data_IF_187409722943
#
_entry.id   IF_187409722943
#
_cell.length_a   1.000
_cell.length_b   1.000
_cell.length_c   1.000
_cell.angle_alpha   90.00
_cell.angle_beta   90.00
_cell.angle_gamma   90.00
#
_symmetry.space_group_name_H-M   'P 1'
#
loop_
_entity.id
_entity.type
_entity.pdbx_description
1 polymer ?
#
# COMPACT_ATOMS: atom_id res chain seq x y z
N UNK A 1 14.85 18.46 32.90
CA UNK A 1 15.27 18.04 31.27
C UNK A 1 15.30 16.77 30.45
N UNK A 2 14.43 15.92 30.29
CA UNK A 2 14.33 14.85 29.36
C UNK A 2 13.30 15.33 28.21
N UNK A 3 14.23 16.05 27.23
CA UNK A 3 14.00 16.24 26.37
C UNK A 3 12.91 15.07 25.54
N UNK A 4 11.73 16.05 24.95
CA UNK A 4 10.64 15.01 24.94
C UNK A 4 11.02 14.94 23.13
N UNK A 5 11.15 13.99 22.62
CA UNK A 5 12.05 13.75 21.19
C UNK A 5 10.26 13.13 20.33
N UNK A 6 9.49 14.38 20.13
CA UNK A 6 8.38 13.76 19.48
C UNK A 6 9.56 13.03 18.36
N UNK A 7 8.91 11.41 18.47
CA UNK A 7 9.60 10.79 17.45
C UNK A 7 8.32 10.55 16.02
N UNK A 8 8.05 11.17 15.17
CA UNK A 8 7.09 10.81 14.59
C UNK A 8 7.47 8.79 13.74
N UNK A 9 6.24 8.89 13.48
CA UNK A 9 6.13 7.23 13.23
C UNK A 9 7.28 6.74 11.92
N UNK A 10 7.89 6.03 12.50
CA UNK A 10 9.13 5.60 11.82
C UNK A 10 9.40 5.98 10.22
N UNK A 11 8.04 5.63 9.40
CA UNK A 11 8.19 5.53 8.04
C UNK A 11 8.17 7.58 7.78
N UNK A 12 7.41 7.89 8.58
CA UNK A 12 7.51 9.37 8.39
C UNK A 12 8.65 10.91 8.56
N UNK A 13 9.49 9.77 9.56
CA UNK A 13 10.94 10.35 9.62
C UNK A 13 11.46 10.52 8.31
N UNK A 14 11.69 9.84 7.48
CA UNK A 14 12.26 9.54 6.29
C UNK A 14 11.56 10.53 4.96
N UNK A 15 10.90 11.24 5.53
CA UNK A 15 10.36 12.45 4.42
C UNK A 15 9.65 11.96 3.04
N UNK A 16 10.85 12.10 2.19
CA UNK A 16 10.80 11.49 0.39
C UNK A 16 10.59 10.32 -0.07
N UNK A 17 11.08 9.09 0.97
CA UNK A 17 11.19 8.17 1.05
C UNK A 17 10.58 7.05 2.16
N UNK A 18 9.34 7.55 2.70
CA UNK A 18 8.32 7.10 3.49
C UNK A 18 7.59 5.57 3.14
N UNK A 19 7.60 5.86 1.61
CA UNK A 19 6.60 4.75 1.20
C UNK A 19 7.85 3.23 0.66
N UNK A 20 8.82 4.03 0.46
CA UNK A 20 10.16 3.16 0.23
C UNK A 20 10.28 2.34 1.89
N UNK A 21 10.55 3.20 2.73
CA UNK A 21 10.87 2.20 3.77
C UNK A 21 9.58 1.13 4.74
N UNK A 22 8.89 1.87 4.53
CA UNK A 22 7.03 1.36 4.69
C UNK A 22 7.25 0.11 3.99
N UNK A 23 7.71 0.06 2.94
CA UNK A 23 7.75 -1.56 1.75
C UNK A 23 8.61 -2.01 2.48
N UNK A 24 10.03 -1.44 3.10
CA UNK A 24 10.59 -2.44 3.00
C UNK A 24 10.41 -3.26 4.68
N UNK A 25 9.89 -2.77 5.15
CA UNK A 25 8.91 -3.35 6.94
C UNK A 25 7.95 -3.81 6.51
N UNK A 26 6.95 -4.33 5.63
CA UNK A 26 6.34 -4.81 4.57
C UNK A 26 6.89 -6.11 4.02
N UNK A 27 7.83 -6.05 3.32
CA UNK A 27 8.81 -7.12 2.44
C UNK A 27 9.40 -7.86 3.91
N UNK A 28 9.58 -7.63 5.19
CA UNK A 28 10.28 -8.47 5.97
C UNK A 28 9.32 -9.21 6.29
N UNK A 29 7.69 -8.94 7.11
CA UNK A 29 6.56 -9.30 6.94
C UNK A 29 6.46 -10.71 6.20
N UNK A 30 6.62 -10.07 5.07
CA UNK A 30 6.08 -11.21 3.48
C UNK A 30 7.06 -12.09 3.42
N UNK A 31 8.71 -11.82 4.19
CA UNK A 31 9.45 -12.50 3.60
C UNK A 31 9.85 -13.41 4.97
N UNK A 32 8.79 -13.48 5.98
CA UNK A 32 8.65 -14.17 7.20
C UNK A 32 8.51 -14.98 7.04
N UNK A 33 7.83 -16.21 5.79
CA UNK A 33 7.41 -17.33 5.64
C UNK A 33 9.15 -18.29 5.16
N UNK A 34 9.92 -17.54 5.12
CA UNK A 34 11.47 -18.15 5.49
C UNK A 34 11.50 -18.91 6.51
N UNK A 35 10.75 -18.56 7.54
CA UNK A 35 10.75 -19.55 8.79
C UNK A 35 10.53 -21.05 8.56
N UNK A 36 9.57 -21.60 7.39
CA UNK A 36 9.22 -22.83 6.70
C UNK A 36 11.00 -23.48 6.47
N UNK A 37 11.80 -23.05 5.96
CA UNK A 37 12.66 -24.04 5.48
C UNK A 37 13.62 -23.53 6.22
N UNK A 38 13.60 -22.97 7.32
CA UNK A 38 14.24 -22.95 8.72
C UNK A 38 13.90 -23.73 9.39
N UNK A 39 12.85 -23.98 9.46
CA UNK A 39 12.24 -25.41 10.58
C UNK A 39 12.65 -26.37 9.79
N UNK A 40 12.44 -26.47 8.68
CA UNK A 40 13.01 -27.74 7.98
C UNK A 40 14.15 -28.34 8.21
N UNK A 41 15.28 -27.43 8.26
CA UNK A 41 16.73 -27.78 8.60
C UNK A 41 16.54 -27.84 9.47
N UNK A 42 16.49 -27.64 10.24
CA UNK A 42 16.84 -27.35 12.15
C UNK A 42 16.12 -29.12 12.61
N UNK A 43 14.43 -29.15 11.82
CA UNK A 43 14.30 -30.74 11.54
C UNK A 43 15.18 -31.65 11.36
N UNK A 44 15.38 -31.38 9.71
CA UNK A 44 16.21 -32.32 9.52
C UNK A 44 17.98 -33.03 9.91
N UNK A 45 17.96 -32.02 10.76
CA UNK A 45 19.09 -32.04 11.77
C UNK A 45 19.41 -32.47 12.82
N UNK A 46 18.26 -33.45 12.94
CA UNK A 46 17.70 -34.17 14.13
C UNK A 46 16.84 -33.77 15.24
N UNK A 47 16.33 -32.62 14.72
CA UNK A 47 15.74 -31.98 16.30
C UNK A 47 14.62 -32.22 16.16
N UNK A 48 13.61 -33.09 17.29
CA UNK A 48 12.55 -32.77 17.56
C UNK A 48 11.26 -32.02 16.95
N UNK A 49 10.19 -32.52 16.07
CA UNK A 49 9.53 -31.50 15.89
C UNK A 49 8.85 -30.94 17.42
N UNK A 50 8.35 -31.34 17.85
CA UNK A 50 7.85 -30.53 19.43
C UNK A 50 8.40 -29.52 19.87
N UNK A 51 10.23 -29.60 20.14
CA UNK A 51 10.59 -28.91 20.79
C UNK A 51 11.15 -27.12 19.96
N UNK A 52 11.41 -27.97 18.33
CA UNK A 52 10.73 -26.65 17.59
C UNK A 52 9.80 -25.73 17.58
N UNK A 53 8.75 -26.48 17.51
CA UNK A 53 7.16 -25.39 18.02
C UNK A 53 7.12 -24.78 19.43
N UNK A 54 7.73 -25.45 20.18
CA UNK A 54 7.93 -24.89 21.63
C UNK A 54 8.62 -23.63 21.92
N UNK A 55 9.93 -24.03 21.13
CA UNK A 55 10.43 -22.47 21.11
C UNK A 55 9.83 -21.37 20.30
N UNK A 56 9.20 -21.84 19.31
CA UNK A 56 8.93 -20.85 18.34
C UNK A 56 7.47 -19.91 19.01
N UNK A 57 6.62 -20.80 19.69
CA UNK A 57 5.56 -20.80 20.91
C UNK A 57 6.38 -19.68 21.57
N UNK A 58 7.39 -19.64 22.20
CA UNK A 58 7.87 -19.21 23.66
C UNK A 58 8.76 -17.82 22.62
N UNK A 59 9.31 -18.07 21.66
CA UNK A 59 9.87 -16.69 20.71
C UNK A 59 8.42 -15.50 20.64
N UNK A 60 7.65 -16.11 20.12
CA UNK A 60 6.38 -15.37 19.92
C UNK A 60 5.19 -14.47 21.16
N UNK A 61 5.61 -15.23 22.05
CA UNK A 61 5.07 -15.36 23.55
C UNK A 61 6.04 -13.91 24.06
N UNK A 62 7.43 -13.84 23.44
CA UNK A 62 8.36 -12.39 24.02
C UNK A 62 7.74 -11.37 22.73
N UNK A 63 7.08 -11.33 22.24
CA UNK A 63 6.44 -10.58 21.29
C UNK A 63 5.29 -9.58 21.94
N UNK A 64 5.06 -10.48 22.58
CA UNK A 64 4.03 -9.77 23.43
C UNK A 64 3.85 -8.66 24.41
N UNK A 65 5.58 -9.25 25.03
CA UNK A 65 5.73 -8.55 25.94
C UNK A 65 6.78 -7.67 25.47
N UNK A 66 7.40 -7.62 24.34
CA UNK A 66 7.76 -6.38 23.83
C UNK A 66 6.63 -5.69 23.43
N UNK A 67 5.46 -6.05 22.65
CA UNK A 67 4.72 -5.37 22.44
C UNK A 67 4.02 -4.21 24.31
N UNK A 68 3.79 -5.04 25.19
CA UNK A 68 2.96 -4.23 26.28
C UNK A 68 3.76 -3.63 26.81
N UNK A 69 6.23 -4.08 26.90
CA UNK A 69 6.34 -3.01 27.04
C UNK A 69 6.96 -1.81 26.41
N UNK A 70 6.76 -1.70 25.22
CA UNK A 70 7.21 -0.60 24.40
C UNK A 70 5.43 -0.22 23.61
N UNK A 71 4.47 0.03 24.93
CA UNK A 71 3.64 0.31 24.04
C UNK A 71 3.35 1.74 24.67
N UNK A 72 3.52 2.94 23.54
CA UNK A 72 3.57 4.34 23.85
C UNK A 72 2.68 4.83 24.67
N UNK A 73 2.38 5.58 25.58
CA UNK A 73 1.53 6.04 26.32
C UNK A 73 0.90 7.52 25.77
N UNK A 74 1.31 8.12 24.95
CA UNK A 74 1.13 9.20 24.08
C UNK A 74 1.09 8.77 22.82
N UNK A 75 0.55 8.96 22.15
CA UNK A 75 0.25 8.99 20.33
C UNK A 75 1.41 9.82 20.12
N UNK A 76 2.02 9.28 19.04
CA UNK A 76 2.89 10.06 17.99
C UNK A 76 2.14 11.17 17.68
N UNK A 77 2.31 12.83 17.41
CA UNK A 77 2.08 13.23 16.47
C UNK A 77 1.79 13.49 15.30
N UNK A 78 0.80 13.49 14.63
CA UNK A 78 0.74 13.55 13.51
C UNK A 78 1.40 15.04 12.58
N UNK A 79 1.94 14.59 11.25
CA UNK A 79 2.99 15.44 10.98
C UNK A 79 2.23 16.95 10.45
N UNK A 80 0.91 16.79 10.15
CA UNK A 80 0.06 17.85 10.22
C UNK A 80 -0.22 18.48 11.55
N UNK A 81 -0.05 17.87 12.71
CA UNK A 81 0.07 18.80 14.30
C UNK A 81 1.15 19.33 13.91
N UNK A 82 2.17 18.54 13.79
CA UNK A 82 3.52 19.34 14.09
C UNK A 82 3.76 20.75 12.75
N UNK A 83 3.33 20.42 11.93
CA UNK A 83 3.34 21.80 10.89
C UNK A 83 2.74 22.37 11.60
N UNK A 84 1.27 22.42 11.62
CA UNK A 84 0.35 23.36 12.74
C UNK A 84 1.17 23.90 13.68
N UNK A 85 1.53 23.12 14.69
CA UNK A 85 2.31 23.66 15.97
C UNK A 85 3.90 24.97 15.65
N UNK A 86 4.19 24.11 14.46
CA UNK A 86 5.05 24.80 13.98
C UNK A 86 4.91 26.49 13.29
N UNK A 87 3.64 26.36 12.59
CA UNK A 87 2.92 27.37 12.18
C UNK A 87 2.57 28.38 13.39
N UNK A 88 1.87 27.83 14.07
CA UNK A 88 1.75 28.71 15.52
C UNK A 88 3.14 29.27 15.93
N UNK A 89 3.78 28.83 16.18
CA UNK A 89 4.77 29.21 16.65
C UNK A 89 5.92 30.27 15.98
N UNK A 90 5.40 30.26 14.84
CA UNK A 90 6.05 30.93 13.46
C UNK A 90 4.76 32.59 13.53
N UNK A 91 3.82 32.38 13.93
CA UNK A 91 2.80 33.38 13.96
C UNK A 91 3.15 33.82 14.90
N UNK A 92 3.99 33.95 15.88
CA UNK A 92 4.38 34.91 17.41
C UNK A 92 3.17 34.24 18.48
N UNK A 93 3.01 32.90 18.08
CA UNK A 93 1.95 32.61 19.11
C UNK A 93 2.65 31.91 20.27
N UNK A 94 3.03 32.23 21.45
CA UNK A 94 3.53 31.80 22.37
C UNK A 94 3.33 29.88 22.66
N UNK A 95 4.11 28.81 22.35
CA UNK A 95 4.07 27.91 22.40
C UNK A 95 3.20 27.90 23.85
N UNK A 96 1.82 27.47 23.97
CA UNK A 96 1.17 26.59 25.23
C UNK A 96 1.84 25.83 25.77
N UNK A 97 2.67 26.42 27.02
CA UNK A 97 3.27 25.91 28.02
C UNK A 97 3.03 24.54 29.04
N UNK A 98 1.18 24.45 28.82
CA UNK A 98 1.15 23.92 30.40
C UNK A 98 -0.10 22.85 29.37
N UNK A 99 -0.75 21.86 30.14
CA UNK A 99 -1.40 20.40 29.84
C UNK A 99 -2.64 20.52 29.68
N UNK A 100 -3.22 22.09 30.40
CA UNK A 100 -4.41 21.93 30.85
C UNK A 100 -5.14 23.37 29.89
N UNK A 101 -4.31 24.07 29.44
CA UNK A 101 -4.84 25.05 27.77
C UNK A 101 -5.50 24.01 26.55
N UNK A 102 -4.85 23.08 26.51
CA UNK A 102 -5.05 22.42 25.13
C UNK A 102 -6.36 21.28 25.16
N UNK A 103 -6.71 21.18 26.24
CA UNK A 103 -8.53 20.78 26.81
C UNK A 103 -9.27 22.57 26.02
N UNK A 104 -9.19 23.51 26.40
CA UNK A 104 -10.09 24.73 26.04
C UNK A 104 -9.88 24.59 24.74
N UNK A 105 -8.88 24.81 24.00
CA UNK A 105 -9.01 25.10 22.66
C UNK A 105 -9.15 23.98 21.67
N UNK A 106 -9.56 22.61 22.14
CA UNK A 106 -10.11 21.60 21.54
C UNK A 106 -11.39 21.91 20.75
N UNK A 107 -12.27 23.03 21.31
CA UNK A 107 -13.30 23.06 19.83
C UNK A 107 -13.09 24.27 18.43
N UNK A 108 -11.42 24.63 18.75
CA UNK A 108 -10.99 25.08 17.16
C UNK A 108 -10.30 24.56 16.26
N UNK A 109 -10.13 23.46 16.83
CA UNK A 109 -9.81 22.31 15.64
C UNK A 109 -10.42 22.14 14.81
N UNK A 110 -11.10 21.97 13.16
CA UNK A 110 -11.89 21.11 13.17
C UNK A 110 -11.81 19.76 13.10
N UNK A 111 -13.25 19.56 13.25
CA UNK A 111 -13.12 18.07 13.56
C UNK A 111 -12.47 16.88 12.51
N UNK A 112 -11.79 16.83 13.34
CA UNK A 112 -10.75 15.63 12.63
C UNK A 112 -11.71 14.78 12.19
N UNK A 113 -11.25 14.52 10.84
CA UNK A 113 -12.37 13.52 9.87
C UNK A 113 -12.66 12.37 10.75
N UNK A 114 -13.58 11.82 10.69
CA UNK A 114 -14.72 10.94 11.58
C UNK A 114 -14.09 9.16 10.92
N UNK A 115 -13.57 8.60 12.06
CA UNK A 115 -12.80 7.50 11.61
C UNK A 115 -13.69 6.71 10.55
N UNK A 116 -15.05 6.63 10.90
CA UNK A 116 -16.18 6.07 10.04
C UNK A 116 -16.48 6.45 8.84
N UNK A 117 -15.95 7.91 8.45
CA UNK A 117 -15.94 8.27 6.84
C UNK A 117 -14.86 7.80 6.12
N UNK A 118 -13.61 7.24 6.79
CA UNK A 118 -12.72 7.03 6.07
C UNK A 118 -12.66 5.13 5.85
N UNK A 119 -13.09 4.27 6.81
CA UNK A 119 -13.78 3.16 6.73
C UNK A 119 -14.53 2.97 5.64
N UNK A 120 -15.42 3.72 5.62
CA UNK A 120 -16.92 3.89 4.76
C UNK A 120 -16.25 4.56 2.94
N UNK A 121 -14.78 4.98 2.91
CA UNK A 121 -14.67 5.47 1.61
C UNK A 121 -14.66 4.47 0.57
N UNK A 122 -15.03 5.05 -0.76
CA UNK A 122 -15.01 4.17 -1.70
C UNK A 122 -13.36 3.32 -2.09
N UNK A 123 -12.54 4.23 -1.82
CA UNK A 123 -10.95 3.88 -2.15
C UNK A 123 -10.69 2.29 -0.85
N UNK A 124 -11.31 2.68 0.26
CA UNK A 124 -10.87 1.59 1.09
C UNK A 124 -11.86 0.58 0.95
N UNK A 125 -13.14 0.60 0.63
CA UNK A 125 -13.96 -0.73 0.30
C UNK A 125 -13.31 -1.15 -1.30
N UNK A 126 -12.68 -1.05 -2.17
CA UNK A 126 -11.84 -1.51 -3.75
C UNK A 126 -10.67 -1.87 -2.68
N UNK A 127 -10.15 -1.08 -2.02
CA UNK A 127 -8.86 -1.79 -1.63
C UNK A 127 -9.02 -3.12 -0.56
N UNK A 128 -10.16 -3.26 -0.35
CA UNK A 128 -10.59 -4.30 0.87
C UNK A 128 -10.88 -5.64 -0.63
N UNK A 129 -11.12 -5.40 -1.49
CA UNK A 129 -11.49 -6.24 -2.39
C UNK A 129 -10.49 -6.11 -3.39
N UNK A 130 -9.62 -5.44 -3.76
CA UNK A 130 -8.31 -6.11 -4.29
C UNK A 130 -7.37 -6.78 -3.36
N UNK A 131 -7.33 -6.28 -2.21
CA UNK A 131 -6.56 -7.09 -1.20
C UNK A 131 -7.07 -8.41 -0.90
N UNK A 132 -8.22 -8.67 -0.60
CA UNK A 132 -8.91 -9.42 0.18
C UNK A 132 -8.59 -11.20 -2.00
N UNK A 133 -9.25 -10.69 -2.32
CA UNK A 133 -9.12 -11.27 -3.78
C UNK A 133 -7.59 -11.82 -3.96
N UNK A 134 -6.35 -10.89 -3.93
CA UNK A 134 -5.07 -11.17 -4.25
C UNK A 134 -5.01 -12.25 -2.96
N UNK A 135 -4.94 -12.14 -1.80
CA UNK A 135 -4.61 -12.68 -0.51
C UNK A 135 -5.26 -14.24 -0.54
N UNK A 136 -6.50 -14.36 -1.36
CA UNK A 136 -7.25 -15.76 -1.30
C UNK A 136 -6.80 -16.43 -2.24
N UNK A 137 -5.80 -16.17 -4.00
CA UNK A 137 -5.35 -16.48 -4.41
C UNK A 137 -3.97 -16.94 -4.00
N UNK A 138 -3.08 -16.31 -3.50
CA UNK A 138 -1.78 -16.40 -3.20
C UNK A 138 -1.51 -17.50 -1.94
N UNK A 139 -2.50 -17.31 -0.48
CA UNK A 139 -2.75 -18.40 0.42
C UNK A 139 -3.31 -19.41 -0.77
N UNK A 140 -4.09 -19.72 -1.26
CA UNK A 140 -4.43 -20.95 -1.53
C UNK A 140 -3.58 -21.26 -2.58
N UNK A 141 -2.44 -20.63 -3.26
CA UNK A 141 -1.70 -21.59 -4.08
C UNK A 141 -0.44 -22.30 -2.86
N UNK A 142 -0.50 -21.13 -1.97
CA UNK A 142 0.37 -21.60 -0.88
C UNK A 142 0.48 -23.05 -0.04
N UNK A 143 -1.30 -23.09 0.11
CA UNK A 143 -1.54 -24.08 0.46
C UNK A 143 -1.79 -25.11 -0.10
N UNK A 144 -1.87 -25.78 -1.16
CA UNK A 144 -2.27 -26.22 -2.29
C UNK A 144 -1.00 -26.57 -3.07
N UNK A 145 0.18 -25.94 -2.45
CA UNK A 145 1.26 -26.24 -3.95
C UNK A 145 2.02 -27.43 -3.99
N UNK A 146 2.09 -28.24 -2.37
CA UNK A 146 2.71 -29.46 -2.09
C UNK A 146 1.77 -30.72 -3.23
N UNK A 147 0.72 -30.46 -3.20
CA UNK A 147 -0.58 -31.22 -3.79
C UNK A 147 -0.67 -31.04 -5.01
N UNK A 148 -0.25 -29.94 -6.05
CA UNK A 148 -0.52 -29.65 -7.37
C UNK A 148 1.48 -30.36 -7.67
N UNK A 149 2.46 -29.65 -7.19
CA UNK A 149 3.29 -30.36 -7.41
C UNK A 149 3.58 -32.00 -7.35
N UNK A 150 2.78 -32.43 -6.49
CA UNK A 150 2.27 -34.33 -6.46
C UNK A 150 1.81 -34.44 -7.60
N UNK A 151 0.61 -33.44 -7.62
CA UNK A 151 -0.43 -33.89 -8.99
C UNK A 151 0.71 -34.23 -10.45
N UNK A 152 1.37 -33.20 -10.65
CA UNK A 152 2.32 -32.90 -11.99
C UNK A 152 3.16 -34.09 -12.35
N UNK A 153 3.92 -34.50 -11.37
CA UNK A 153 4.81 -36.19 -11.02
C UNK A 153 3.87 -36.78 -11.55
N UNK A 154 2.74 -37.42 -10.76
CA UNK A 154 2.07 -38.50 -10.65
C UNK A 154 0.88 -38.37 -11.84
N UNK A 155 0.37 -37.31 -12.86
CA UNK A 155 -0.50 -37.07 -13.17
C UNK A 155 -1.79 -37.58 -12.82
N UNK A 156 -2.09 -37.51 -11.05
CA UNK A 156 -3.50 -38.17 -10.74
C UNK A 156 -3.39 -39.56 -11.50
N UNK A 157 -2.44 -40.81 -11.76
CA UNK A 157 -2.56 -41.74 -11.06
C UNK A 157 -3.41 -42.07 -10.03
N UNK A 158 -4.15 -43.26 -9.56
CA UNK A 158 -5.37 -43.69 -8.31
C UNK A 158 -4.01 -45.04 -7.78
N UNK A 159 -3.45 -44.99 -7.95
CA UNK A 159 -2.28 -46.44 -7.84
C UNK A 159 -1.14 -46.08 -8.64
N UNK A 160 -0.22 -44.65 -8.20
CA UNK A 160 1.11 -44.85 -8.43
C UNK A 160 2.00 -46.30 -8.05
N UNK A 161 3.10 -46.23 -8.71
CA UNK A 161 4.10 -47.70 -8.41
C UNK A 161 4.90 -46.70 -7.43
N UNK A 162 5.34 -47.57 -6.31
CA UNK A 162 6.53 -47.29 -5.61
C UNK A 162 7.49 -46.48 -5.39
N UNK A 163 8.13 -46.52 -6.74
CA UNK A 163 8.87 -45.54 -7.30
C UNK A 163 8.50 -43.99 -7.96
N UNK A 164 7.06 -44.51 -8.55
CA UNK A 164 6.42 -42.94 -8.64
C UNK A 164 6.22 -42.12 -7.66
N UNK A 165 5.85 -42.46 -6.28
CA UNK A 165 5.63 -42.07 -4.94
C UNK A 165 6.82 -41.29 -4.57
N UNK A 166 7.90 -42.03 -4.33
CA UNK A 166 9.27 -41.72 -3.79
C UNK A 166 9.84 -40.41 -5.33
N UNK A 167 9.62 -40.39 -6.23
CA UNK A 167 9.68 -39.36 -6.83
C UNK A 167 9.00 -38.30 -7.05
N UNK A 168 7.87 -38.31 -6.44
CA UNK A 168 6.89 -37.12 -6.32
C UNK A 168 7.32 -37.03 -5.23
N UNK A 169 7.33 -37.19 -3.73
CA UNK A 169 8.11 -36.58 -2.76
C UNK A 169 9.38 -36.23 -2.98
N UNK A 170 10.36 -36.26 -3.43
CA UNK A 170 12.16 -35.87 -3.66
C UNK A 170 11.38 -34.70 -4.71
N UNK A 171 10.93 -34.57 -5.29
CA UNK A 171 10.44 -33.49 -6.01
C UNK A 171 9.47 -32.27 -5.39
N UNK A 172 8.62 -33.12 -4.72
CA UNK A 172 7.85 -31.55 -4.12
C UNK A 172 8.71 -30.84 -2.64
N UNK A 173 9.51 -32.32 -2.13
CA UNK A 173 10.50 -31.61 -1.61
C UNK A 173 11.72 -30.96 -1.48
N UNK A 174 11.80 -30.88 -2.95
CA UNK A 174 12.89 -30.03 -3.61
C UNK A 174 12.11 -28.72 -3.65
N UNK A 175 11.63 -28.71 -4.47
CA UNK A 175 10.41 -27.38 -4.70
C UNK A 175 9.93 -26.97 -3.84
N UNK A 176 9.34 -27.08 -2.57
CA UNK A 176 9.10 -26.81 -1.34
C UNK A 176 10.31 -25.92 -0.78
N UNK A 177 10.86 -26.38 -1.18
CA UNK A 177 12.83 -26.01 0.00
C UNK A 177 12.85 -24.42 -0.83
N UNK A 178 12.82 -24.70 -2.20
CA UNK A 178 12.98 -23.50 -3.34
C UNK A 178 11.88 -22.45 -2.90
N UNK A 179 10.72 -22.98 -2.49
CA UNK A 179 9.56 -21.92 -2.68
C UNK A 179 9.86 -21.01 -1.70
N UNK A 180 10.44 -21.53 -0.54
CA UNK A 180 10.03 -21.15 0.73
C UNK A 180 11.88 -20.16 0.97
N UNK A 181 13.13 -20.65 0.08
CA UNK A 181 13.93 -20.10 0.09
C UNK A 181 14.03 -18.62 -0.68
N UNK A 182 13.04 -18.96 -1.96
CA UNK A 182 12.78 -17.70 -2.80
C UNK A 182 11.92 -16.83 -2.08
N UNK A 183 11.41 -17.09 -0.66
CA UNK A 183 10.41 -15.95 -0.37
C UNK A 183 11.26 -14.57 0.67
N UNK A 184 12.65 -14.80 0.59
CA UNK A 184 13.92 -14.17 1.09
C UNK A 184 14.15 -12.59 -0.16
N UNK A 185 13.55 -13.27 -1.20
CA UNK A 185 13.24 -11.98 -2.80
C UNK A 185 12.26 -11.14 -2.42
N UNK A 186 11.54 -11.21 -1.17
CA UNK A 186 10.30 -10.40 -0.90
C UNK A 186 11.55 -8.76 -0.70
N UNK A 187 12.29 -9.07 0.14
CA UNK A 187 13.18 -8.15 0.53
C UNK A 187 13.69 -6.99 0.12
N UNK A 188 13.99 -7.87 -1.08
CA UNK A 188 14.86 -6.98 -1.93
C UNK A 188 13.85 -6.15 -2.73
N UNK A 189 12.57 -7.29 -3.83
CA UNK A 189 11.54 -6.50 -4.67
C UNK A 189 10.52 -5.63 -3.64
N UNK A 190 9.89 -5.63 -2.46
CA UNK A 190 9.55 -4.61 -1.96
C UNK A 190 9.75 -3.29 -1.60
N UNK A 191 11.25 -3.33 -1.38
CA UNK A 191 11.79 -1.49 -1.72
C UNK A 191 11.11 -0.86 -3.35
N UNK A 192 11.43 -2.23 -4.25
CA UNK A 192 11.09 -1.51 -5.75
C UNK A 192 9.41 -0.93 -5.85
N UNK A 193 8.86 -1.85 -5.25
CA UNK A 193 7.36 -1.17 -4.91
C UNK A 193 7.34 -0.09 -4.70
N UNK A 194 7.71 0.13 -3.55
CA UNK A 194 7.95 1.60 -2.62
C UNK A 194 8.79 2.88 -3.22
N UNK A 195 9.96 2.48 -4.28
CA UNK A 195 10.49 3.48 -4.79
C UNK A 195 9.35 4.22 -6.03
N UNK A 196 8.91 3.09 -6.64
CA UNK A 196 7.70 3.60 -7.91
C UNK A 196 6.77 4.49 -6.94
N UNK A 197 5.96 3.99 -5.96
CA UNK A 197 5.14 4.99 -5.08
C UNK A 197 5.98 6.17 -4.68
N UNK A 198 6.83 6.50 -4.49
CA UNK A 198 7.90 7.49 -4.15
C UNK A 198 8.32 8.38 -5.76
N UNK A 199 8.18 7.61 -6.33
CA UNK A 199 8.48 8.32 -7.91
C UNK A 199 8.00 9.56 -7.92
N UNK A 200 9.15 10.48 -8.52
CA UNK A 200 8.78 11.50 -8.76
C UNK A 200 8.49 12.96 -7.10
N UNK A 201 8.36 12.26 -6.08
CA UNK A 201 7.72 12.96 -4.33
C UNK A 201 8.86 13.59 -4.54
N UNK A 202 10.20 13.46 -4.86
CA UNK A 202 11.28 14.38 -4.26
C UNK A 202 11.12 15.65 -5.01
N UNK A 203 11.47 15.83 -6.33
CA UNK A 203 11.20 16.87 -7.20
C UNK A 203 10.32 18.14 -6.95
N UNK A 204 9.05 17.44 -6.28
CA UNK A 204 8.04 17.58 -5.90
C UNK A 204 7.79 18.93 -4.38
N UNK A 205 9.10 18.17 -3.71
CA UNK A 205 9.16 18.76 -2.06
C UNK A 205 10.21 20.00 -2.55
N UNK A 206 11.18 19.59 -3.09
CA UNK A 206 12.41 20.88 -3.50
C UNK A 206 12.10 22.01 -3.87
N UNK A 207 10.87 21.90 -5.50
CA UNK A 207 10.38 22.89 -5.51
C UNK A 207 9.22 23.59 -4.64
N UNK A 208 8.66 22.90 -3.46
CA UNK A 208 8.00 23.17 -2.04
C UNK A 208 8.83 24.28 -1.49
N UNK A 209 9.96 24.00 -0.85
CA UNK A 209 11.08 24.48 -0.20
C UNK A 209 11.34 26.50 -0.85
N UNK A 210 11.59 26.35 -2.49
CA UNK A 210 11.72 27.71 -3.17
C UNK A 210 10.46 28.48 -3.08
N UNK A 211 9.49 28.48 -2.75
CA UNK A 211 7.95 28.88 -2.89
C UNK A 211 7.16 29.05 -1.83
N UNK A 212 8.17 30.37 -0.87
CA UNK A 212 7.34 30.75 0.46
C UNK A 212 6.12 32.03 0.09
N UNK A 213 5.41 31.68 -0.26
CA UNK A 213 4.30 32.85 -0.08
C UNK A 213 2.91 32.58 -0.34
N UNK A 214 2.17 32.07 -1.64
CA UNK A 214 0.35 31.72 -1.61
C UNK A 214 0.08 30.92 -2.31
N UNK A 215 1.43 29.63 -2.46
CA UNK A 215 0.57 28.76 -3.79
C UNK A 215 1.02 27.36 -3.32
N UNK A 216 0.73 27.63 -1.69
CA UNK A 216 0.72 26.42 -0.76
C UNK A 216 -0.76 25.25 -1.05
N UNK A 217 -1.40 26.30 -1.61
CA UNK A 217 -2.75 25.19 -1.34
C UNK A 217 -2.88 24.56 -2.89
N UNK A 218 -2.02 25.57 -3.82
CA UNK A 218 -2.00 24.75 -5.29
C UNK A 218 -1.24 22.99 -5.11
N UNK A 219 -0.49 23.94 -4.72
CA UNK A 219 1.07 22.73 -4.45
C UNK A 219 0.76 21.29 -4.09
N UNK A 220 -0.21 21.63 -2.78
CA UNK A 220 -0.32 20.72 -1.73
C UNK A 220 -1.32 19.32 -2.22
N UNK A 221 -2.68 19.67 -3.38
CA UNK A 221 -3.20 19.37 -4.58
C UNK A 221 -2.49 18.23 -4.99
N UNK A 222 -1.38 19.19 -5.66
CA UNK A 222 -0.25 18.34 -7.22
C UNK A 222 0.18 17.30 -6.31
N UNK A 223 0.41 17.57 -5.34
CA UNK A 223 1.67 16.50 -4.61
C UNK A 223 -0.16 15.05 -4.27
N UNK A 224 -0.73 14.98 -3.88
CA UNK A 224 -2.09 14.63 -3.48
C UNK A 224 -2.24 13.53 -4.95
N UNK A 225 -2.64 14.13 -6.33
CA UNK A 225 -2.64 13.64 -7.43
C UNK A 225 -1.54 13.43 -7.87
N UNK A 226 -0.45 13.67 -7.72
CA UNK A 226 1.12 12.53 -7.84
C UNK A 226 1.07 11.50 -7.21
N UNK A 227 0.94 11.77 -5.52
CA UNK A 227 0.76 10.04 -4.97
C UNK A 227 -0.19 9.12 -5.40
N UNK A 228 -1.54 9.76 -5.71
CA UNK A 228 -2.84 8.77 -6.16
C UNK A 228 -2.41 8.38 -7.68
N UNK A 229 -1.41 8.75 -8.20
CA UNK A 229 -0.81 8.54 -9.97
C UNK A 229 0.08 7.43 -9.47
N UNK A 230 1.06 7.32 -8.54
CA UNK A 230 2.04 6.31 -8.34
C UNK A 230 1.28 5.20 -7.42
N UNK A 231 0.35 5.46 -6.53
CA UNK A 231 -0.49 4.09 -6.33
C UNK A 231 -0.88 4.05 -7.20
N UNK A 232 -1.84 4.21 -8.14
CA UNK A 232 -2.45 3.69 -9.31
C UNK A 232 -1.30 2.53 -9.85
N UNK A 233 -0.23 3.41 -10.48
CA UNK A 233 0.51 2.43 -11.41
C UNK A 233 1.08 1.48 -10.68
N UNK A 234 1.04 1.24 -9.12
CA UNK A 234 1.83 0.16 -8.45
C UNK A 234 1.08 -0.68 -8.47
N UNK A 235 -0.69 -0.37 -8.04
CA UNK A 235 -1.67 -1.19 -8.49
C UNK A 235 -1.53 -2.06 -9.65
N UNK A 236 -1.59 -1.39 -10.83
CA UNK A 236 -1.93 -1.94 -12.33
C UNK A 236 -0.27 -2.87 -12.46
N UNK A 237 0.42 -2.59 -12.11
CA UNK A 237 1.56 -3.49 -12.04
C UNK A 237 1.25 -4.29 -11.55
N UNK A 238 1.38 -4.90 -10.12
CA UNK A 238 0.43 -5.51 -8.89
C UNK A 238 -0.01 -6.62 -9.53
N UNK A 239 -1.57 -5.73 -10.48
CA UNK A 239 -2.29 -6.57 -10.74
C UNK A 239 -1.86 -7.52 -12.03
N UNK A 240 -1.28 -6.95 -12.85
CA UNK A 240 -0.57 -7.97 -14.21
C UNK A 240 -0.04 -8.73 -13.84
N UNK A 241 1.17 -8.33 -12.53
CA UNK A 241 2.11 -10.01 -12.13
C UNK A 241 0.97 -10.77 -11.39
N UNK A 242 -0.26 -10.66 -10.89
CA UNK A 242 -1.12 -11.08 -10.99
C UNK A 242 -1.49 -12.39 -11.60
N UNK A 243 -1.97 -11.53 -12.59
CA UNK A 243 -2.63 -12.15 -14.12
C UNK A 243 -1.60 -12.81 -14.69
N UNK A 244 -0.59 -12.59 -14.79
CA UNK A 244 0.36 -13.59 -14.78
C UNK A 244 0.63 -14.71 -14.31
N UNK A 245 0.76 -14.24 -13.07
CA UNK A 245 1.16 -15.57 -12.30
C UNK A 245 0.28 -16.86 -12.35
N UNK A 246 -1.21 -16.31 -12.46
CA UNK A 246 -2.43 -17.13 -12.50
C UNK A 246 -2.25 -17.65 -14.17
N UNK A 247 -1.70 -17.13 -15.31
CA UNK A 247 -1.95 -18.26 -16.05
C UNK A 247 -0.95 -19.02 -16.10
N UNK A 248 0.31 -19.12 -15.32
CA UNK A 248 1.85 -19.69 -15.41
C UNK A 248 0.86 -20.72 -14.34
N UNK A 249 0.39 -20.56 -13.21
CA UNK A 249 -0.23 -21.55 -12.80
C UNK A 249 -1.29 -22.66 -13.56
N UNK A 250 -1.85 -22.30 -14.61
CA UNK A 250 -2.65 -23.14 -15.69
C UNK A 250 -2.11 -24.10 -16.16
N UNK A 251 -0.39 -23.75 -16.21
CA UNK A 251 0.66 -24.59 -17.46
C UNK A 251 0.74 -25.65 -16.35
N UNK A 252 0.51 -26.73 -16.70
CA UNK A 252 1.47 -27.93 -16.27
C UNK A 252 3.22 -28.07 -16.79
N UNK A 253 3.64 -27.38 -16.20
CA UNK A 253 5.16 -27.63 -16.47
C UNK A 253 6.07 -27.35 -14.79
N UNK A 254 6.99 -28.18 -14.77
CA UNK A 254 7.68 -28.08 -13.77
C UNK A 254 8.75 -27.44 -13.52
N UNK A 255 9.78 -26.78 -14.70
CA UNK A 255 10.65 -25.75 -14.96
C UNK A 255 9.51 -24.94 -14.58
N UNK A 256 8.47 -24.28 -15.12
CA UNK A 256 7.84 -23.21 -14.68
C UNK A 256 7.37 -22.58 -13.45
N UNK A 257 7.49 -23.55 -12.54
CA UNK A 257 7.26 -23.75 -11.23
C UNK A 257 8.28 -22.36 -10.38
N UNK A 258 9.37 -22.25 -10.93
CA UNK A 258 10.46 -21.42 -10.54
C UNK A 258 10.21 -19.55 -10.67
N UNK A 259 9.63 -19.81 -12.22
CA UNK A 259 8.87 -18.21 -12.81
C UNK A 259 7.29 -18.43 -11.79
N UNK A 260 6.72 -19.00 -11.04
CA UNK A 260 5.82 -19.02 -10.63
C UNK A 260 6.10 -18.50 -9.13
N UNK A 261 7.05 -19.21 -8.68
CA UNK A 261 7.53 -19.05 -7.07
C UNK A 261 7.97 -17.28 -6.85
N UNK A 262 8.81 -16.81 -8.08
CA UNK A 262 8.97 -15.37 -8.17
C UNK A 262 7.76 -14.67 -8.53
N UNK A 263 6.90 -14.67 -8.88
CA UNK A 263 5.97 -14.29 -9.37
C UNK A 263 4.76 -13.82 -8.14
N UNK A 264 4.67 -15.07 -7.59
CA UNK A 264 4.25 -15.12 -6.26
C UNK A 264 4.36 -14.07 -5.63
N UNK A 265 6.28 -14.52 -5.07
CA UNK A 265 6.60 -13.49 -4.06
C UNK A 265 6.47 -12.14 -4.46
N UNK A 266 6.71 -11.87 -5.70
CA UNK A 266 6.48 -10.31 -5.96
C UNK A 266 5.18 -9.96 -5.73
N UNK A 267 3.82 -10.51 -6.38
CA UNK A 267 2.63 -9.98 -5.97
C UNK A 267 2.97 -10.22 -4.74
N UNK A 268 2.91 -11.10 -3.58
CA UNK A 268 2.96 -10.94 -1.97
C UNK A 268 3.11 -9.73 -1.31
N UNK A 269 4.38 -9.22 -1.50
CA UNK A 269 5.18 -8.11 -1.27
C UNK A 269 4.58 -6.83 -1.65
N UNK A 270 4.14 -6.74 -2.90
CA UNK A 270 4.01 -5.69 -3.32
C UNK A 270 2.79 -5.03 -3.12
N UNK A 271 1.39 -6.62 -3.13
CA UNK A 271 0.14 -5.59 -3.01
C UNK A 271 -0.08 -5.68 -1.12
N UNK A 272 0.72 -5.60 -0.42
CA UNK A 272 0.42 -4.90 0.96
C UNK A 272 1.23 -3.91 0.99
N UNK A 273 2.54 -3.52 0.12
CA UNK A 273 2.93 -2.03 0.31
C UNK A 273 2.55 -1.19 -0.53
N UNK A 274 1.75 -1.77 -1.71
CA UNK A 274 0.74 -0.75 -2.70
C UNK A 274 -0.40 -0.20 -1.24
N UNK A 275 -1.00 -0.96 -0.50
CA UNK A 275 -2.34 -1.17 0.63
C UNK A 275 -1.98 0.04 1.62
N UNK A 276 -0.59 0.11 1.58
CA UNK A 276 -0.03 0.39 2.70
C UNK A 276 0.76 1.91 2.41
N UNK A 277 1.27 1.99 1.40
CA UNK A 277 1.26 3.88 0.87
C UNK A 277 0.17 4.20 0.27
N UNK A 278 -0.96 3.86 -0.25
CA UNK A 278 -2.15 4.17 -0.80
C UNK A 278 -2.89 4.65 0.49
N UNK A 279 -2.80 4.30 1.62
CA UNK A 279 -3.32 4.90 3.30
C UNK A 279 -2.21 5.45 3.61
N UNK A 280 -1.41 5.80 3.45
CA UNK A 280 -0.66 6.97 4.00
C UNK A 280 -0.88 8.27 2.83
N UNK A 281 -1.03 8.04 1.62
CA UNK A 281 -1.45 8.92 0.73
C UNK A 281 -2.70 9.71 0.49
N UNK A 282 -3.54 8.56 1.49
CA UNK A 282 -4.79 9.40 1.18
C UNK A 282 -5.83 9.39 2.58
N UNK A 283 -5.10 8.91 3.51
CA UNK A 283 -5.92 8.90 5.40
C UNK A 283 -4.81 9.82 5.64
N UNK A 284 -5.50 10.36 6.91
CA UNK A 284 -4.60 10.88 7.89
C UNK A 284 -4.11 9.68 8.86
N UNK A 285 -2.84 9.93 9.32
CA UNK A 285 -1.92 8.97 10.07
C UNK A 285 -2.50 8.38 11.07
N UNK A 286 -3.24 9.53 12.01
CA UNK A 286 -4.05 8.25 12.95
C UNK A 286 -5.52 7.45 12.52
N UNK A 287 -5.59 7.75 11.40
CA UNK A 287 -6.27 6.12 10.73
C UNK A 287 -5.25 4.98 10.17
N UNK A 288 -4.33 5.35 9.64
CA UNK A 288 -3.68 4.57 9.14
C UNK A 288 -3.55 2.93 9.56
N UNK A 289 -2.74 3.22 11.09
CA UNK A 289 -2.60 1.79 11.56
C UNK A 289 -4.05 0.80 11.89
N UNK A 290 -5.08 1.64 12.04
CA UNK A 290 -6.34 0.67 12.27
C UNK A 290 -6.89 0.36 10.87
N UNK A 291 -6.81 1.35 9.83
CA UNK A 291 -7.32 0.85 8.29
C UNK A 291 -6.29 -0.19 8.13
N UNK A 292 -4.59 -0.21 8.25
CA UNK A 292 -3.99 -1.46 8.02
C UNK A 292 -4.76 -3.03 8.57
N UNK A 293 -5.04 -2.65 9.79
CA UNK A 293 -5.14 -3.62 10.66
C UNK A 293 -6.35 -4.39 10.58
N UNK A 294 -7.84 -3.34 10.30
CA UNK A 294 -9.02 -3.86 9.68
C UNK A 294 -9.17 -4.25 8.38
N UNK A 295 -8.32 -4.06 7.41
CA UNK A 295 -7.64 -4.57 6.02
C UNK A 295 -7.25 -6.21 5.97
N UNK A 296 -6.30 -6.07 6.95
CA UNK A 296 -5.51 -7.63 7.26
C UNK A 296 -6.62 -8.47 7.94
N UNK A 297 -7.56 -8.23 9.02
CA UNK A 297 -8.83 -8.26 9.65
C UNK A 297 -9.95 -9.26 8.52
N UNK A 298 -9.89 -8.57 7.56
CA UNK A 298 -10.79 -8.85 6.33
C UNK A 298 -10.06 -9.79 5.03
N UNK A 299 -9.05 -9.45 5.26
CA UNK A 299 -8.66 -10.10 4.33
C UNK A 299 -8.05 -11.68 4.68
N UNK A 300 -7.81 -11.42 5.89
CA UNK A 300 -7.87 -13.34 6.52
C UNK A 300 -9.11 -14.09 6.67
N UNK A 301 -9.90 -13.21 6.88
CA UNK A 301 -11.60 -14.07 6.69
C UNK A 301 -11.89 -14.81 5.22
N UNK A 302 -11.51 -13.17 4.92
CA UNK A 302 -11.44 -13.66 2.60
C UNK A 302 -10.57 -15.07 2.71
N UNK A 303 -9.46 -14.57 3.08
CA UNK A 303 -8.70 -16.35 3.13
C UNK A 303 -8.83 -17.25 3.88
N UNK A 304 -9.72 -17.51 4.44
CA UNK A 304 -10.46 -19.27 5.45
C UNK A 304 -11.05 -19.74 4.24
N UNK A 305 -11.26 -19.11 3.30
CA UNK A 305 -11.93 -19.47 1.93
C UNK A 305 -10.97 -20.14 1.06
N UNK A 306 -9.89 -20.08 1.39
CA UNK A 306 -8.87 -21.36 0.71
C UNK A 306 -8.96 -22.94 1.64
N UNK A 307 -9.57 -23.13 2.57
CA UNK A 307 -9.96 -23.97 3.47
C UNK A 307 -11.02 -24.92 2.54
N UNK A 308 -11.96 -24.34 2.10
CA UNK A 308 -12.81 -25.40 1.43
C UNK A 308 -12.84 -25.73 0.14
N UNK A 309 -11.67 -24.53 -0.56
CA UNK A 309 -11.37 -24.59 -1.67
C UNK A 309 -10.39 -26.10 -2.48
N UNK A 310 -9.59 -26.04 -1.20
CA UNK A 310 -8.45 -27.06 -0.95
C UNK A 310 -8.94 -28.36 -0.56
N UNK A 311 -10.45 -28.74 0.01
CA UNK A 311 -11.28 -29.54 0.08
C UNK A 311 -11.61 -30.17 -1.12
N UNK A 312 -12.24 -29.13 -1.50
CA UNK A 312 -12.68 -28.83 -3.45
C UNK A 312 -11.72 -29.80 -4.23
N UNK A 313 -10.72 -29.17 -4.77
CA UNK A 313 -9.47 -29.34 -4.72
C UNK A 313 -9.07 -31.13 -4.60
N UNK A 314 -9.27 -31.58 -3.58
CA UNK A 314 -8.47 -32.91 -3.12
C UNK A 314 -9.38 -33.47 -3.56
N UNK A 315 -10.78 -33.19 -2.78
CA UNK A 315 -12.06 -34.15 -3.11
C UNK A 315 -12.38 -34.61 -4.09
N UNK A 316 -12.92 -33.18 -5.09
CA UNK A 316 -13.84 -33.55 -5.98
C UNK A 316 -13.14 -33.42 -7.13
N UNK A 317 -11.70 -32.87 -7.45
CA UNK A 317 -10.88 -32.64 -8.48
C UNK A 317 -9.60 -33.45 -8.33
N UNK A 318 -9.81 -34.65 -7.45
CA UNK A 318 -8.74 -35.62 -8.00
C UNK A 318 -7.19 -35.53 -7.70
N UNK A 319 -7.20 -33.89 -6.89
CA UNK A 319 -5.40 -33.22 -7.00
C UNK A 319 -5.98 -32.49 -8.16
N UNK A 320 -6.76 -32.38 -9.51
CA UNK A 320 -6.24 -31.23 -10.01
C UNK A 320 -6.66 -30.12 -9.71
N UNK A 321 -5.87 -28.74 -9.90
CA UNK A 321 -6.35 -27.42 -9.82
C UNK A 321 -6.13 -26.70 -10.49
N UNK A 322 -6.34 -26.93 -11.79
CA UNK A 322 -6.65 -26.07 -13.03
C UNK A 322 -8.17 -25.75 -13.29
N UNK A 323 -8.86 -26.20 -12.42
CA UNK A 323 -10.19 -25.44 -12.43
C UNK A 323 -10.59 -24.10 -11.64
N UNK A 324 -10.17 -24.00 -10.37
CA UNK A 324 -9.78 -23.68 -9.25
C UNK A 324 -9.05 -22.68 -9.47
N UNK A 325 -8.09 -22.72 -9.85
CA UNK A 325 -6.97 -21.71 -10.66
C UNK A 325 -8.06 -20.39 -11.66
N UNK A 326 -8.41 -21.16 -12.32
CA UNK A 326 -9.18 -20.71 -13.23
C UNK A 326 -10.16 -19.60 -13.22
N UNK A 327 -11.17 -20.21 -11.88
CA UNK A 327 -12.20 -18.88 -11.40
C UNK A 327 -11.25 -18.17 -10.80
N UNK A 328 -9.89 -18.46 -9.72
CA UNK A 328 -9.34 -17.41 -9.00
C UNK A 328 -8.47 -16.70 -10.21
N UNK A 329 -8.23 -17.08 -11.20
CA UNK A 329 -7.86 -16.18 -12.40
C UNK A 329 -9.01 -15.13 -12.50
N UNK A 330 -10.09 -15.77 -13.02
CA UNK A 330 -11.24 -15.09 -13.67
C UNK A 330 -11.53 -13.74 -12.53
N UNK A 331 -12.08 -14.62 -11.47
CA UNK A 331 -11.85 -13.11 -10.34
C UNK A 331 -11.02 -12.06 -9.91
N UNK A 332 -9.07 -12.76 -10.28
CA UNK A 332 -8.34 -11.78 -10.15
C UNK A 332 -8.91 -10.41 -11.38
N UNK A 333 -9.26 -10.33 -12.12
CA UNK A 333 -9.74 -9.27 -12.95
C UNK A 333 -9.85 -8.34 -12.02
N UNK A 334 -10.89 -8.42 -11.13
CA UNK A 334 -11.41 -7.61 -10.05
C UNK A 334 -10.61 -6.79 -9.17
N UNK A 335 -9.24 -6.93 -9.74
CA UNK A 335 -8.38 -6.35 -8.92
C UNK A 335 -8.08 -5.11 -9.71
N UNK A 336 -8.87 -5.10 -10.98
CA UNK A 336 -8.36 -3.92 -11.71
C UNK A 336 -9.71 -2.25 -11.46
N UNK A 337 -10.27 -2.85 -10.62
CA UNK A 337 -11.39 -1.84 -10.32
C UNK A 337 -10.98 -1.02 -9.40
N UNK A 338 -9.97 -1.30 -8.31
CA UNK A 338 -9.89 -0.08 -7.79
C UNK A 338 -8.56 0.78 -8.48
N UNK A 339 -7.49 0.68 -9.45
CA UNK A 339 -6.73 1.51 -10.16
C UNK A 339 -8.25 2.05 -11.39
N UNK A 340 -8.83 1.43 -11.88
CA UNK A 340 -9.82 2.36 -12.55
C UNK A 340 -10.54 3.54 -11.59
N UNK A 341 -11.01 3.24 -10.70
CA UNK A 341 -11.57 3.57 -9.35
C UNK A 341 -10.51 5.10 -9.24
N UNK A 342 -9.37 4.82 -8.81
CA UNK A 342 -8.60 5.84 -8.85
C UNK A 342 -8.21 6.85 -10.48
N UNK A 343 -8.11 6.29 -11.33
CA UNK A 343 -8.16 6.89 -12.32
C UNK A 343 -9.61 7.93 -12.65
N UNK A 344 -10.55 7.57 -12.27
CA UNK A 344 -11.44 8.32 -12.42
C UNK A 344 -11.46 9.46 -11.05
N UNK A 345 -11.12 8.62 -9.85
CA UNK A 345 -10.90 10.14 -9.05
C UNK A 345 -9.89 11.12 -9.55
N UNK A 346 -8.35 10.55 -10.04
CA UNK A 346 -7.93 11.46 -10.30
C UNK A 346 -8.59 12.43 -11.33
N UNK A 347 -9.09 11.89 -12.38
CA UNK A 347 -9.83 12.60 -13.39
C UNK A 347 -10.38 14.08 -12.71
N UNK A 348 -11.47 13.66 -11.69
CA UNK A 348 -12.09 14.91 -10.97
C UNK A 348 -11.34 15.38 -10.29
N UNK A 349 -10.19 15.31 -10.00
CA UNK A 349 -9.20 16.24 -9.32
C UNK A 349 -8.41 17.11 -10.17
N UNK A 350 -8.11 16.68 -10.81
CA UNK A 350 -7.98 17.48 -12.43
C UNK A 350 -8.55 18.22 -13.21
N UNK A 351 -9.96 18.14 -12.66
CA UNK A 351 -10.67 18.69 -13.47
C UNK A 351 -11.54 20.01 -12.46
N UNK A 352 -11.54 20.05 -11.17
CA UNK A 352 -11.37 20.62 -10.27
C UNK A 352 -10.23 21.55 -9.86
N UNK A 353 -8.92 21.14 -10.07
CA UNK A 353 -8.03 22.01 -10.34
C UNK A 353 -8.00 22.78 -11.38
N UNK A 354 -8.42 22.35 -12.63
CA UNK A 354 -8.86 23.18 -13.75
C UNK A 354 -9.73 24.66 -13.79
N UNK A 355 -10.84 24.04 -12.97
CA UNK A 355 -11.84 25.07 -12.41
C UNK A 355 -11.15 26.39 -11.47
N UNK A 356 -10.46 25.88 -10.29
CA UNK A 356 -9.73 26.95 -9.72
C UNK A 356 -8.74 27.19 -10.33
N UNK A 357 -7.73 26.87 -11.30
CA UNK A 357 -6.61 27.74 -12.01
C UNK A 357 -7.45 28.64 -12.58
N UNK A 358 -8.40 28.43 -13.63
CA UNK A 358 -9.35 29.08 -14.65
C UNK A 358 -10.12 30.82 -13.64
N UNK A 359 -10.67 30.45 -12.36
CA UNK A 359 -10.94 31.36 -11.61
C UNK A 359 -10.14 32.83 -11.77
N UNK A 360 -8.83 32.46 -11.12
CA UNK A 360 -7.98 33.81 -11.23
C UNK A 360 -7.92 34.36 -12.39
N UNK A 361 -7.31 33.36 -13.62
CA UNK A 361 -7.35 33.99 -15.02
C UNK A 361 -8.58 34.80 -15.59
N UNK A 362 -9.85 34.17 -15.21
CA UNK A 362 -10.91 34.53 -15.01
C UNK A 362 -11.14 36.19 -14.66
N UNK A 363 -10.78 36.53 -13.50
CA UNK A 363 -10.35 38.00 -12.79
C UNK A 363 -9.56 38.90 -13.47
N UNK A 364 -7.97 38.11 -13.77
CA UNK A 364 -7.72 39.33 -14.72
C UNK A 364 -8.02 39.45 -15.99
N UNK A 365 -8.55 38.86 -16.53
CA UNK A 365 -9.09 39.25 -17.76
C UNK A 365 -9.96 40.05 -17.87
N UNK A 366 -11.06 40.44 -16.52
CA UNK A 366 -11.84 41.40 -16.35
C UNK A 366 -11.39 42.44 -15.89
N UNK A 367 -10.38 41.89 -14.49
CA UNK A 367 -9.40 43.63 -14.50
C UNK A 367 -8.65 44.54 -15.60
N UNK A 368 -8.06 43.39 -16.76
CA UNK A 368 -7.69 44.06 -18.23
C UNK A 368 -8.47 44.92 -18.63
N UNK A 369 -10.08 44.03 -19.24
CA UNK A 369 -10.79 44.32 -19.80
C UNK A 369 -11.52 46.04 -19.09
N UNK A 370 -11.93 45.83 -18.01
CA UNK A 370 -11.70 47.22 -17.37
C UNK A 370 -10.93 48.30 -17.15
N UNK A 371 -9.76 48.11 -17.33
CA UNK A 371 -8.60 48.63 -17.40
C UNK A 371 -8.58 49.72 -18.76
N UNK A 372 -8.96 48.76 -19.53
CA UNK A 372 -8.81 49.29 -21.26
C UNK A 372 -10.10 50.17 -20.90
N UNK A 373 -10.99 49.61 -20.25
CA UNK A 373 -12.42 50.41 -20.70
C UNK A 373 -12.10 51.82 -20.00
N UNK A 374 -11.27 52.23 -19.20
CA UNK A 374 -10.70 53.63 -18.48
C UNK A 374 -9.34 54.15 -19.69
N UNK A 375 -9.09 53.89 -20.57
CA UNK A 375 -8.22 54.67 -21.32
C UNK A 375 -8.75 56.05 -21.68
N UNK A 376 -8.02 56.87 -21.04
CA UNK A 376 -7.92 58.48 -21.48
C UNK A 376 -8.35 58.48 -22.52
N UNK A 377 -9.53 59.53 -22.55
CA UNK A 377 -10.02 60.68 -24.04
C UNK A 377 -8.61 61.96 -23.64
N UNK A 378 -8.14 61.82 -25.17
CA UNK A 378 -6.78 62.66 -25.01
C UNK A 378 -8.11 63.71 -24.85
N UNK A 379 -7.74 65.12 -24.11
CA UNK A 379 -8.23 65.91 -24.11
C UNK A 379 -7.56 67.24 -25.10
N UNK A 380 -7.90 67.53 -26.71
CA UNK A 380 -7.52 67.94 -27.71
C UNK A 380 -7.73 70.00 -26.64
N UNK A 381 -6.58 70.34 -25.82
CA UNK A 381 -6.88 71.94 -25.71
C UNK A 381 -6.56 72.79 -27.20
N UNK A 382 -7.17 73.01 -28.39
CA UNK A 382 -7.68 73.97 -29.48
C UNK A 382 -8.18 75.49 -28.70
N UNK A 383 -7.64 76.07 -28.53
CA UNK A 383 -7.41 77.52 -28.58
C UNK A 383 -7.54 78.39 -30.04
N UNK A 384 -8.54 78.33 -30.75
CA UNK A 384 -8.64 79.19 -31.27
C UNK A 384 -9.07 80.99 -30.97
N UNK A 385 -8.49 81.66 -30.75
CA UNK A 385 -8.95 83.36 -30.73
C UNK A 385 -8.91 84.09 -32.30
N UNK A 386 -9.93 84.45 -32.64
CA UNK A 386 -10.14 85.28 -33.83
C UNK A 386 -10.62 86.57 -33.22
N UNK A 387 -10.40 87.94 -33.87
CA UNK A 387 -10.65 88.75 -34.11
C UNK A 387 -10.49 89.73 -33.02
N UNK A 388 -9.98 90.74 -32.86
CA UNK A 388 -9.98 92.45 -32.63
C UNK A 388 -8.53 93.09 -33.19
#
# INVERSE_FOLDING_TARGET
VKGGSVTPLLPNMFGAMSSTIMSLMIGSYASSAVTFPGVKVIYDAGASFQLIMWLWAGLAGLVFINCFLNWPIEGFPTPDEVDYRYMLYISGLEPLQTPNEINEISPLLPDGVPFRRSVFSPIFLWSLVTMGMTQLRIIFYMGAMNKMLEFLVTHGKDHPSEKLVSEAEETVNFYASIFGTMQLLCLVTCPLIGYIMDWRMKECADTTAVSSGEEKSGLQRDRKIQKITNAMRAFMLTNMLLIIFGICCLIENLPLQFLTFILHTMVRGFIHSCCGGLYAAVYPSNHFGTLTGLQSLISAVVALLQQPLFIIMVGHLHGNGYWINLGLLIFSFAGFLLPGYLFLHRKNLLKEKAVRDKQPACQEMQALKHAEANGHKPHSNGVTATDA
#
